data_IF_310526570608
#
_entry.id   IF_310526570608
#
_cell.length_a   1.000
_cell.length_b   1.000
_cell.length_c   1.000
_cell.angle_alpha   90.00
_cell.angle_beta   90.00
_cell.angle_gamma   90.00
#
_symmetry.space_group_name_H-M   'P 1'
#
loop_
_entity.id
_entity.type
_entity.pdbx_description
1 polymer ?
#
# COMPACT_ATOMS: atom_id res chain seq x y z
N UNK A 1 -48.62 86.65 -30.49
CA UNK A 1 -47.44 86.17 -29.71
C UNK A 1 -48.38 84.62 -29.47
N UNK A 2 -48.00 83.57 -29.15
CA UNK A 2 -47.28 82.55 -27.86
C UNK A 2 -48.78 81.83 -27.54
N UNK A 3 -49.16 80.65 -27.61
CA UNK A 3 -48.86 79.16 -28.06
C UNK A 3 -49.78 78.37 -28.41
N UNK A 4 -49.56 77.31 -29.07
CA UNK A 4 -49.79 76.40 -29.27
C UNK A 4 -49.63 75.51 -27.59
N UNK A 5 -51.00 74.35 -27.32
CA UNK A 5 -50.48 73.02 -26.49
C UNK A 5 -51.86 72.29 -27.17
N UNK A 6 -50.53 70.90 -27.16
CA UNK A 6 -51.18 69.89 -27.98
C UNK A 6 -51.73 69.59 -26.39
N UNK A 7 -53.18 68.43 -26.17
CA UNK A 7 -52.86 67.57 -25.24
C UNK A 7 -52.53 65.83 -25.32
N UNK A 8 -51.37 66.01 -24.65
CA UNK A 8 -50.49 64.43 -24.56
C UNK A 8 -51.14 63.36 -24.47
N UNK A 9 -51.22 62.67 -25.55
CA UNK A 9 -51.42 61.21 -25.42
C UNK A 9 -50.32 60.44 -23.98
N UNK A 10 -50.74 60.52 -22.90
CA UNK A 10 -50.61 59.27 -21.84
C UNK A 10 -50.65 57.79 -22.56
N UNK A 11 -49.46 57.40 -23.19
CA UNK A 11 -49.49 55.76 -23.27
C UNK A 11 -48.74 55.11 -22.00
N UNK A 12 -49.48 54.84 -20.75
CA UNK A 12 -48.87 53.94 -19.87
C UNK A 12 -48.47 52.91 -20.16
N UNK A 13 -46.93 52.57 -20.80
CA UNK A 13 -46.32 51.60 -21.03
C UNK A 13 -46.25 50.64 -20.31
N UNK A 14 -46.97 49.21 -20.05
CA UNK A 14 -47.10 48.32 -19.32
C UNK A 14 -45.47 47.57 -19.45
N UNK A 15 -44.51 48.07 -18.17
CA UNK A 15 -43.31 47.22 -18.17
C UNK A 15 -43.61 45.72 -17.90
N UNK A 16 -44.32 44.95 -18.30
CA UNK A 16 -43.85 43.48 -18.06
C UNK A 16 -42.42 43.21 -17.78
N UNK A 17 -42.42 43.11 -16.15
CA UNK A 17 -41.26 42.24 -15.31
C UNK A 17 -41.48 40.98 -15.38
N UNK A 18 -40.84 40.25 -16.78
CA UNK A 18 -40.69 38.84 -16.78
C UNK A 18 -39.83 38.33 -15.61
N UNK A 19 -40.59 37.95 -14.31
CA UNK A 19 -40.52 37.38 -13.61
C UNK A 19 -39.81 36.28 -14.08
N UNK A 20 -38.59 35.93 -14.14
CA UNK A 20 -37.61 34.78 -14.65
C UNK A 20 -38.20 33.50 -13.55
N UNK A 21 -39.01 32.66 -14.52
CA UNK A 21 -39.64 31.52 -14.06
C UNK A 21 -38.77 30.52 -12.72
N UNK A 22 -38.67 30.65 -11.70
CA UNK A 22 -38.10 29.67 -10.96
C UNK A 22 -38.24 28.29 -11.06
N UNK A 23 -37.77 27.36 -11.89
CA UNK A 23 -38.71 25.92 -12.39
C UNK A 23 -37.18 24.98 -12.05
N UNK A 24 -37.47 23.74 -11.38
CA UNK A 24 -36.76 22.60 -11.12
C UNK A 24 -35.68 22.49 -12.46
N UNK A 25 -34.08 23.24 -11.71
CA UNK A 25 -32.71 22.42 -12.66
C UNK A 25 -33.50 21.34 -12.95
N UNK A 26 -32.74 20.84 -13.71
CA UNK A 26 -32.52 19.01 -14.70
C UNK A 26 -31.12 18.79 -13.23
N UNK A 27 -30.39 19.60 -13.50
CA UNK A 27 -28.89 19.49 -12.90
C UNK A 27 -28.85 19.92 -11.68
N UNK A 28 -29.45 19.86 -10.79
CA UNK A 28 -29.56 20.44 -9.32
C UNK A 28 -28.16 20.88 -8.47
N UNK A 29 -27.97 22.18 -8.19
CA UNK A 29 -26.21 22.66 -7.72
C UNK A 29 -26.21 21.44 -6.45
N UNK A 30 -25.16 21.35 -6.04
CA UNK A 30 -24.79 20.56 -5.11
C UNK A 30 -23.04 20.70 -4.98
N UNK A 31 -23.00 20.13 -3.21
CA UNK A 31 -21.62 20.63 -2.79
C UNK A 31 -21.34 19.51 -1.47
N UNK A 32 -20.36 19.30 -1.44
CA UNK A 32 -19.67 18.10 -0.34
C UNK A 32 -18.58 18.98 0.29
N UNK A 33 -18.00 18.82 1.18
CA UNK A 33 -16.64 19.41 2.12
C UNK A 33 -16.39 18.28 3.11
N UNK A 34 -15.08 18.37 3.13
CA UNK A 34 -14.43 17.18 3.94
C UNK A 34 -13.08 18.17 4.24
N UNK A 35 -12.79 17.53 5.85
CA UNK A 35 -10.72 17.81 6.27
C UNK A 35 -10.24 17.55 6.49
N UNK A 36 -8.99 16.95 5.66
CA UNK A 36 -8.04 15.86 5.44
C UNK A 36 -7.11 16.39 6.02
N UNK A 37 -6.71 16.16 7.27
CA UNK A 37 -5.61 16.37 7.94
C UNK A 37 -6.05 17.71 8.52
N UNK A 38 -5.47 18.67 7.90
CA UNK A 38 -5.62 19.80 8.37
C UNK A 38 -6.01 20.80 7.13
N UNK A 39 -6.37 20.16 5.95
CA UNK A 39 -6.76 20.77 5.02
C UNK A 39 -8.18 20.76 4.79
N UNK A 40 -8.81 21.82 4.68
CA UNK A 40 -10.41 21.70 4.28
C UNK A 40 -10.17 21.82 2.38
N UNK A 41 -11.43 20.48 2.32
CA UNK A 41 -11.29 20.32 0.62
C UNK A 41 -13.27 20.50 0.54
N UNK A 42 -13.46 21.05 -1.02
CA UNK A 42 -14.68 21.09 -1.11
C UNK A 42 -14.45 20.91 -2.54
N UNK A 43 -16.07 20.42 -2.73
CA UNK A 43 -16.45 20.23 -4.64
C UNK A 43 -18.04 20.73 -4.57
N UNK A 44 -17.86 21.65 -5.32
CA UNK A 44 -19.28 22.30 -6.03
C UNK A 44 -19.21 22.06 -7.48
N UNK A 45 -20.28 21.46 -7.52
CA UNK A 45 -20.84 20.89 -8.79
C UNK A 45 -22.35 20.60 -9.08
N UNK A 46 -22.98 20.90 -10.63
CA UNK A 46 -24.23 20.45 -10.43
C UNK A 46 -24.40 19.20 -11.04
N UNK A 47 -25.29 18.16 -10.81
CA UNK A 47 -25.51 16.77 -10.30
C UNK A 47 -26.64 16.17 -11.66
N UNK A 48 -25.96 16.13 -12.44
CA UNK A 48 -26.54 15.31 -13.81
C UNK A 48 -27.17 14.07 -13.53
N UNK A 49 -28.37 14.09 -14.25
CA UNK A 49 -28.85 12.47 -14.44
C UNK A 49 -28.62 11.74 -15.70
N UNK A 50 -28.47 10.23 -15.49
CA UNK A 50 -28.39 9.60 -17.11
C UNK A 50 -29.40 9.65 -17.75
N UNK A 51 -30.95 9.19 -17.46
CA UNK A 51 -32.27 9.39 -18.10
C UNK A 51 -31.93 8.09 -19.19
N UNK A 52 -31.49 6.80 -19.16
CA UNK A 52 -31.54 5.97 -19.83
C UNK A 52 -30.41 5.96 -21.03
N UNK A 53 -29.42 7.48 -21.43
CA UNK A 53 -28.30 7.63 -21.78
C UNK A 53 -27.33 6.84 -21.63
N UNK A 54 -26.48 6.85 -22.52
CA UNK A 54 -25.05 6.21 -23.14
C UNK A 54 -24.11 7.75 -22.24
N UNK A 55 -23.64 7.34 -21.22
CA UNK A 55 -22.92 7.92 -20.28
C UNK A 55 -21.42 8.74 -20.85
N UNK A 56 -20.67 7.19 -20.96
CA UNK A 56 -19.13 6.98 -21.19
C UNK A 56 -18.98 6.87 -22.55
N UNK A 57 -18.57 7.74 -23.59
CA UNK A 57 -18.51 7.42 -25.05
C UNK A 57 -20.11 8.25 -25.52
N UNK A 58 -20.54 8.37 -24.75
CA UNK A 58 -22.50 9.21 -25.45
C UNK A 58 -22.01 10.51 -25.11
N UNK A 59 -22.86 11.45 -23.76
CA UNK A 59 -23.13 12.40 -23.55
C UNK A 59 -21.16 13.10 -22.87
N UNK A 60 -20.94 12.04 -22.48
CA UNK A 60 -19.21 12.26 -22.21
C UNK A 60 -18.39 11.22 -23.39
N UNK A 61 -17.77 12.20 -23.93
CA UNK A 61 -17.08 11.62 -25.27
C UNK A 61 -15.71 11.07 -24.48
N UNK A 62 -15.08 10.67 -25.07
CA UNK A 62 -13.80 10.25 -24.96
C UNK A 62 -12.66 11.12 -25.64
N UNK A 63 -11.32 11.08 -25.16
CA UNK A 63 -10.25 11.93 -25.55
C UNK A 63 -10.42 13.77 -25.52
N UNK A 64 -12.36 13.81 -25.10
CA UNK A 64 -12.06 15.23 -24.69
C UNK A 64 -12.22 15.88 -23.14
N UNK A 65 -12.18 16.71 -23.25
CA UNK A 65 -12.43 17.69 -21.92
C UNK A 65 -13.63 17.83 -21.08
N UNK A 66 -14.22 17.33 -20.13
CA UNK A 66 -15.09 17.12 -19.83
C UNK A 66 -15.47 18.03 -18.29
N UNK A 67 -16.22 18.76 -18.07
CA UNK A 67 -16.39 19.49 -16.96
C UNK A 67 -16.78 18.75 -15.58
N UNK A 68 -16.74 17.69 -15.62
CA UNK A 68 -17.01 16.89 -14.81
C UNK A 68 -18.22 16.94 -14.27
N UNK A 69 -19.60 17.44 -14.77
CA UNK A 69 -20.40 17.83 -13.96
C UNK A 69 -21.63 18.54 -15.07
N UNK A 70 -22.49 19.44 -14.81
CA UNK A 70 -23.20 20.16 -15.69
C UNK A 70 -23.51 21.69 -15.56
N UNK A 71 -23.60 22.44 -16.36
CA UNK A 71 -23.74 23.89 -16.48
C UNK A 71 -22.45 24.19 -16.34
N UNK A 72 -22.10 25.23 -15.11
CA UNK A 72 -20.84 25.86 -14.57
C UNK A 72 -19.76 24.57 -14.52
N UNK A 73 -18.61 25.33 -14.83
CA UNK A 73 -17.45 23.86 -14.37
C UNK A 73 -17.62 23.53 -12.84
N UNK A 74 -17.54 22.43 -12.56
CA UNK A 74 -16.98 21.74 -11.21
C UNK A 74 -15.60 22.04 -10.15
N UNK A 75 -15.89 22.89 -9.24
CA UNK A 75 -15.07 23.71 -8.57
C UNK A 75 -14.38 22.84 -7.71
N UNK A 76 -13.26 22.76 -7.22
CA UNK A 76 -12.66 21.95 -6.41
C UNK A 76 -11.25 23.13 -5.48
N UNK A 77 -11.97 23.26 -4.20
CA UNK A 77 -11.00 24.08 -3.22
C UNK A 77 -9.84 23.60 -2.08
N UNK A 78 -9.11 23.65 -1.71
CA UNK A 78 -8.23 23.46 -0.44
C UNK A 78 -7.75 24.99 0.37
N UNK A 79 -7.90 24.42 1.14
CA UNK A 79 -7.16 25.60 2.31
C UNK A 79 -6.18 25.46 2.60
N UNK A 80 -5.12 24.68 2.10
CA UNK A 80 -3.93 24.94 2.04
C UNK A 80 -3.31 23.95 0.83
N UNK A 81 -2.17 24.16 0.55
CA UNK A 81 -0.83 23.84 -0.58
C UNK A 81 -1.46 21.94 -0.18
N UNK A 82 -1.19 21.30 -1.57
CA UNK A 82 -1.68 20.04 -1.40
C UNK A 82 -0.52 19.06 -2.42
N UNK A 83 -0.25 18.17 -2.43
CA UNK A 83 0.15 17.11 -3.56
C UNK A 83 -0.10 16.45 -4.22
N UNK A 84 -0.22 16.45 -5.52
CA UNK A 84 -0.65 15.96 -6.72
C UNK A 84 0.20 15.24 -7.20
N UNK A 85 0.58 13.68 -7.25
CA UNK A 85 1.31 13.21 -8.37
C UNK A 85 2.95 13.39 -8.00
N UNK A 86 3.05 14.12 -6.64
CA UNK A 86 4.56 14.98 -6.04
C UNK A 86 4.65 16.22 -6.90
N UNK A 87 3.74 16.78 -7.26
CA UNK A 87 3.47 18.21 -7.45
C UNK A 87 2.84 18.85 -6.52
N UNK A 88 3.50 20.06 -5.72
CA UNK A 88 2.50 20.97 -5.16
C UNK A 88 1.64 21.74 -5.66
N UNK A 89 0.23 21.42 -5.66
CA UNK A 89 -0.31 22.62 -6.13
C UNK A 89 -0.82 23.36 -4.76
N UNK A 90 -0.71 25.28 -5.31
CA UNK A 90 -1.00 25.96 -4.06
C UNK A 90 -2.33 26.02 -3.49
N UNK A 91 -2.79 26.35 -2.27
CA UNK A 91 -4.04 26.44 -1.58
C UNK A 91 -4.93 27.53 -2.67
N UNK A 92 -6.27 27.33 -2.98
CA UNK A 92 -7.26 28.08 -3.83
C UNK A 92 -8.28 27.42 -4.24
N UNK A 93 -9.23 28.10 -5.26
CA UNK A 93 -10.33 27.29 -6.15
C UNK A 93 -9.92 27.34 -7.26
N UNK A 94 -10.01 25.61 -7.77
CA UNK A 94 -9.55 25.44 -9.18
C UNK A 94 -11.57 24.98 -10.02
N UNK A 95 -11.04 25.06 -11.31
CA UNK A 95 -12.08 24.42 -12.02
C UNK A 95 -11.61 23.25 -11.95
N UNK A 96 -12.26 22.45 -11.84
CA UNK A 96 -11.92 20.66 -12.14
C UNK A 96 -12.56 20.06 -13.61
N UNK A 97 -11.70 19.62 -13.74
CA UNK A 97 -11.68 18.80 -15.44
C UNK A 97 -11.44 17.20 -14.82
N UNK A 98 -12.25 16.18 -16.03
CA UNK A 98 -11.69 14.97 -16.58
C UNK A 98 -11.66 15.03 -18.26
N UNK A 99 -10.48 14.54 -18.77
CA UNK A 99 -10.61 14.01 -19.77
C UNK A 99 -10.48 12.40 -19.78
N UNK A 100 -11.44 11.82 -20.18
CA UNK A 100 -11.82 10.72 -19.87
C UNK A 100 -11.12 9.81 -21.25
N UNK A 101 -11.05 8.19 -21.20
CA UNK A 101 -10.43 7.70 -21.95
C UNK A 101 -10.78 6.35 -21.86
N UNK A 102 -10.64 5.17 -23.11
CA UNK A 102 -11.50 3.55 -22.91
C UNK A 102 -10.31 2.99 -21.93
N UNK A 103 -9.36 3.71 -21.57
CA UNK A 103 -8.65 3.00 -20.21
C UNK A 103 -8.94 3.07 -18.89
N UNK A 104 -8.56 2.45 -18.02
CA UNK A 104 -8.91 2.87 -16.50
C UNK A 104 -7.97 4.02 -15.71
N UNK A 105 -7.39 4.44 -16.71
CA UNK A 105 -6.56 5.96 -16.22
C UNK A 105 -6.64 7.27 -17.19
N UNK A 106 -7.66 7.90 -16.21
CA UNK A 106 -8.14 9.40 -16.79
C UNK A 106 -6.87 10.37 -16.02
N UNK A 107 -7.08 11.62 -16.88
CA UNK A 107 -6.58 12.60 -16.88
C UNK A 107 -7.89 13.53 -15.84
N UNK A 108 -7.40 14.00 -14.31
CA UNK A 108 -7.48 14.98 -13.88
C UNK A 108 -7.12 16.36 -14.46
N UNK A 109 -7.96 17.16 -13.99
CA UNK A 109 -7.57 18.85 -14.28
C UNK A 109 -7.65 19.68 -13.23
N UNK A 110 -6.53 20.14 -12.80
CA UNK A 110 -7.10 21.90 -11.99
C UNK A 110 -6.59 22.81 -12.26
N UNK A 111 -7.50 23.75 -13.40
CA UNK A 111 -7.30 24.82 -13.93
C UNK A 111 -7.52 26.11 -13.00
N UNK A 112 -6.93 26.86 -13.33
CA UNK A 112 -7.09 28.42 -12.64
C UNK A 112 -8.08 29.38 -13.08
N UNK A 113 -9.14 29.26 -13.58
CA UNK A 113 -10.42 29.49 -13.93
C UNK A 113 -11.31 29.33 -13.67
N UNK A 114 -11.74 29.53 -12.41
CA UNK A 114 -12.42 28.61 -11.61
C UNK A 114 -14.47 29.03 -12.08
N UNK A 115 -14.08 30.12 -12.58
CA UNK A 115 -15.49 30.83 -12.80
C UNK A 115 -15.78 30.52 -14.32
N UNK A 116 -15.54 29.74 -15.00
CA UNK A 116 -16.03 29.58 -15.96
C UNK A 116 -17.21 28.42 -16.46
N UNK A 117 -18.32 28.84 -17.03
CA UNK A 117 -19.35 28.14 -17.67
C UNK A 117 -18.52 26.84 -19.00
N UNK A 118 -19.02 25.54 -17.79
CA UNK A 118 -18.48 24.85 -18.58
C UNK A 118 -17.18 24.58 -18.87
N UNK A 119 -16.83 23.75 -20.16
CA UNK A 119 -15.66 23.50 -20.90
C UNK A 119 -15.22 24.26 -22.16
N UNK A 120 -16.06 25.16 -22.44
CA UNK A 120 -16.38 25.65 -24.11
C UNK A 120 -15.07 26.86 -24.17
N UNK A 121 -14.38 27.33 -22.90
CA UNK A 121 -13.21 28.07 -22.33
C UNK A 121 -12.04 27.75 -22.13
N UNK A 122 -12.07 26.44 -22.00
CA UNK A 122 -11.09 25.68 -21.14
C UNK A 122 -9.78 25.65 -22.44
N UNK A 123 -8.44 26.65 -21.48
CA UNK A 123 -7.68 26.67 -22.14
C UNK A 123 -6.23 25.74 -21.38
N UNK A 124 -5.56 24.89 -21.68
CA UNK A 124 -4.65 23.98 -21.43
C UNK A 124 -3.29 24.95 -20.40
N UNK A 125 -3.43 26.46 -21.26
CA UNK A 125 -2.47 27.33 -20.74
C UNK A 125 -2.55 27.77 -18.93
N UNK A 126 -3.54 27.32 -18.77
CA UNK A 126 -4.34 27.77 -17.33
C UNK A 126 -4.56 26.24 -16.80
N UNK A 127 -3.88 25.40 -16.66
CA UNK A 127 -3.90 24.21 -15.71
C UNK A 127 -2.53 24.22 -15.00
N UNK A 128 -2.85 24.19 -14.01
CA UNK A 128 -2.36 24.37 -12.51
C UNK A 128 -1.93 22.81 -12.24
N UNK A 129 -2.59 21.75 -12.60
CA UNK A 129 -2.50 20.32 -12.47
C UNK A 129 -2.87 20.00 -13.40
N UNK A 130 -2.13 18.40 -13.39
CA UNK A 130 -2.48 17.44 -13.94
C UNK A 130 -2.40 16.16 -13.71
N UNK A 131 -3.03 15.19 -13.49
CA UNK A 131 -2.50 13.87 -12.90
C UNK A 131 -3.85 13.04 -13.20
N UNK A 132 -3.50 11.70 -12.75
CA UNK A 132 -3.82 10.31 -13.27
C UNK A 132 -5.05 9.84 -12.34
N UNK A 133 -6.57 10.07 -12.70
CA UNK A 133 -7.46 9.70 -11.45
C UNK A 133 -7.67 8.20 -12.02
N UNK A 134 -7.62 7.49 -11.10
CA UNK A 134 -8.32 5.71 -10.98
C UNK A 134 -9.68 5.75 -11.30
N UNK A 135 -9.95 4.65 -12.73
CA UNK A 135 -11.77 4.54 -12.77
C UNK A 135 -12.01 3.31 -12.21
N UNK A 136 -12.66 2.79 -11.59
CA UNK A 136 -13.50 1.68 -11.54
C UNK A 136 -14.49 1.66 -12.26
N UNK A 137 -15.07 0.12 -12.78
CA UNK A 137 -16.60 -0.36 -12.47
C UNK A 137 -17.10 -0.47 -12.02
N UNK A 138 -18.02 -0.27 -12.02
CA UNK A 138 -19.35 -0.29 -10.83
C UNK A 138 -20.03 -1.65 -11.07
N UNK A 139 -20.97 -2.52 -10.77
CA UNK A 139 -21.67 -3.59 -10.46
C UNK A 139 -23.32 -3.08 -11.09
N UNK A 140 -23.59 -1.63 -10.46
CA UNK A 140 -24.76 -1.42 -10.26
C UNK A 140 -24.89 0.03 -11.15
N UNK A 141 -25.06 0.73 -11.94
CA UNK A 141 -25.29 1.95 -12.22
C UNK A 141 -25.73 3.21 -11.59
N UNK A 142 -25.01 4.11 -10.87
CA UNK A 142 -25.35 5.74 -10.15
C UNK A 142 -25.83 6.39 -11.45
N UNK A 143 -27.83 6.93 -11.35
CA UNK A 143 -28.21 7.55 -12.15
C UNK A 143 -27.86 9.09 -11.99
N UNK A 144 -27.66 9.38 -10.81
CA UNK A 144 -27.36 10.78 -10.56
C UNK A 144 -25.36 10.83 -10.18
N UNK A 145 -25.21 11.84 -11.23
CA UNK A 145 -23.36 11.94 -10.57
C UNK A 145 -23.57 12.56 -8.96
N UNK A 146 -22.75 11.74 -8.31
CA UNK A 146 -22.43 12.57 -7.12
C UNK A 146 -20.56 12.40 -6.90
N UNK A 147 -20.57 13.84 -6.09
CA UNK A 147 -19.15 13.56 -5.03
C UNK A 147 -18.87 12.88 -3.84
N UNK A 148 -18.17 12.35 -3.57
CA UNK A 148 -17.58 12.52 -2.40
C UNK A 148 -15.71 12.69 -2.23
N UNK A 149 -15.57 13.07 -0.40
CA UNK A 149 -14.30 12.80 -0.30
C UNK A 149 -14.29 12.17 0.82
N UNK A 150 -12.66 11.33 0.81
CA UNK A 150 -12.19 10.17 1.87
C UNK A 150 -10.64 10.46 2.09
N UNK A 151 -10.52 10.32 3.07
CA UNK A 151 -9.03 10.30 3.68
C UNK A 151 -8.78 8.84 3.81
N UNK A 152 -7.52 8.44 3.25
CA UNK A 152 -6.77 7.09 3.11
C UNK A 152 -5.97 7.17 4.51
N UNK A 153 -5.36 7.82 5.19
CA UNK A 153 -4.51 8.26 6.03
C UNK A 153 -5.05 9.77 6.45
N UNK A 154 -3.83 10.27 7.26
CA UNK A 154 -3.80 11.21 8.04
C UNK A 154 -3.27 12.14 6.42
N UNK A 155 -2.60 12.06 5.95
CA UNK A 155 -1.74 12.70 5.01
C UNK A 155 -2.61 12.23 3.36
N UNK A 156 -3.02 11.52 3.22
CA UNK A 156 -3.84 11.11 1.84
C UNK A 156 -5.49 10.87 1.74
N UNK A 157 -5.61 11.82 0.87
CA UNK A 157 -7.13 12.04 0.54
C UNK A 157 -7.55 11.37 -1.19
N UNK A 158 -8.94 11.26 -1.40
CA UNK A 158 -8.86 10.94 -2.54
C UNK A 158 -10.60 11.83 -2.92
N UNK A 159 -11.04 12.79 -3.80
CA UNK A 159 -11.88 13.05 -4.35
C UNK A 159 -12.59 11.98 -5.64
N UNK A 160 -13.80 11.66 -4.98
CA UNK A 160 -14.57 10.26 -5.76
C UNK A 160 -15.41 11.55 -6.50
N UNK A 161 -15.54 11.07 -7.81
CA UNK A 161 -17.01 10.77 -8.41
C UNK A 161 -17.67 9.56 -9.01
N UNK A 162 -18.79 9.39 -8.65
CA UNK A 162 -19.27 7.96 -9.46
C UNK A 162 -20.40 8.53 -10.08
N UNK A 163 -20.74 8.33 -11.54
CA UNK A 163 -21.50 8.44 -12.19
C UNK A 163 -21.89 7.02 -13.38
N UNK A 164 -23.01 6.59 -13.36
CA UNK A 164 -23.34 5.40 -14.18
C UNK A 164 -22.99 4.51 -13.64
N UNK A 165 -21.83 3.33 -14.18
CA UNK A 165 -21.19 2.25 -14.06
C UNK A 165 -19.46 2.68 -13.67
N UNK A 166 -19.08 4.20 -13.12
CA UNK A 166 -18.01 4.46 -13.25
C UNK A 166 -17.69 5.22 -11.71
N UNK A 167 -16.75 4.85 -10.92
CA UNK A 167 -16.30 5.18 -10.23
C UNK A 167 -14.89 5.99 -9.75
N UNK A 168 -14.82 6.98 -10.06
CA UNK A 168 -13.34 8.15 -10.73
C UNK A 168 -13.36 8.53 -8.99
N UNK A 169 -11.14 7.90 -8.83
CA UNK A 169 -10.91 8.54 -7.76
C UNK A 169 -9.54 9.31 -8.18
N UNK A 170 -9.36 10.66 -7.41
CA UNK A 170 -8.43 11.42 -7.93
C UNK A 170 -8.03 12.05 -6.78
N UNK A 171 -6.61 11.19 -6.37
CA UNK A 171 -5.74 10.93 -5.21
C UNK A 171 -5.35 12.80 -5.21
N UNK A 172 -4.94 12.75 -3.52
CA UNK A 172 -4.59 13.61 -3.49
C UNK A 172 -3.75 13.66 -2.12
N UNK A 173 -2.26 14.41 -1.69
CA UNK A 173 -2.06 14.37 -0.11
C UNK A 173 -1.19 15.75 0.18
N UNK A 174 -1.97 15.88 1.30
CA UNK A 174 -1.80 17.00 2.67
C UNK A 174 -0.12 16.73 2.65
N UNK A 175 -0.01 17.81 3.31
CA UNK A 175 1.33 18.14 4.64
C UNK A 175 0.88 18.20 5.90
N UNK A 176 1.17 17.58 6.69
CA UNK A 176 0.40 17.48 8.08
C UNK A 176 1.43 17.53 9.36
N UNK A 177 2.03 16.21 8.73
CA UNK A 177 3.01 16.28 9.81
C UNK A 177 4.43 16.97 10.46
N UNK A 178 4.67 17.69 9.28
CA UNK A 178 5.73 18.94 9.63
C UNK A 178 4.62 20.52 10.54
N UNK A 179 3.77 20.58 9.84
CA UNK A 179 3.02 21.47 10.35
C UNK A 179 2.59 21.63 11.92
N UNK A 180 1.82 20.13 12.19
CA UNK A 180 1.73 19.29 13.01
C UNK A 180 3.16 18.95 14.34
N UNK A 181 3.98 18.64 13.71
CA UNK A 181 5.32 18.90 14.63
C UNK A 181 5.73 19.79 15.20
N UNK A 182 5.49 21.56 14.57
CA UNK A 182 6.04 22.54 14.57
C UNK A 182 5.43 22.81 15.19
N UNK A 183 3.93 22.74 15.20
CA UNK A 183 3.24 22.88 16.75
C UNK A 183 3.30 22.43 17.69
N UNK A 184 3.63 21.65 18.04
CA UNK A 184 4.10 20.05 19.09
C UNK A 184 5.22 20.99 19.48
N UNK A 185 6.31 21.37 18.92
CA UNK A 185 7.67 21.96 19.44
C UNK A 185 7.50 23.38 20.03
N UNK A 186 6.41 23.88 19.37
CA UNK A 186 6.03 25.83 20.14
C UNK A 186 5.80 24.96 21.41
N UNK A 187 4.36 24.07 21.74
CA UNK A 187 3.88 23.71 22.67
C UNK A 187 4.69 23.21 23.94
N UNK A 188 5.81 22.26 23.47
CA UNK A 188 6.80 21.58 24.37
C UNK A 188 8.04 22.96 25.31
N UNK A 189 7.98 24.21 24.02
CA UNK A 189 9.01 25.54 24.34
C UNK A 189 7.87 26.27 25.55
N UNK A 190 7.21 26.20 25.66
CA UNK A 190 5.88 26.70 26.42
C UNK A 190 5.15 25.96 27.76
N UNK A 191 5.47 25.05 27.48
CA UNK A 191 5.48 24.05 28.48
C UNK A 191 6.03 23.74 29.63
N UNK A 192 5.19 23.52 31.00
CA UNK A 192 6.11 23.23 32.34
C UNK A 192 6.44 21.63 32.12
N UNK A 193 7.46 21.14 33.36
CA UNK A 193 7.49 19.56 33.01
C UNK A 193 6.42 19.06 33.22
N UNK A 194 5.35 19.44 33.81
CA UNK A 194 3.86 18.32 33.72
C UNK A 194 3.36 18.30 32.80
N UNK A 195 3.28 19.20 31.70
CA UNK A 195 2.71 19.25 30.53
C UNK A 195 3.70 18.87 28.99
N UNK A 196 5.14 18.79 29.65
CA UNK A 196 6.10 18.39 28.57
C UNK A 196 6.33 16.94 28.20
N UNK A 197 5.74 16.23 29.22
CA UNK A 197 5.99 14.54 28.37
C UNK A 197 4.58 14.30 27.28
N UNK A 198 3.75 14.99 28.27
CA UNK A 198 2.12 14.83 27.04
C UNK A 198 2.55 15.02 25.44
N UNK A 199 3.24 16.44 25.38
CA UNK A 199 3.00 16.75 24.01
C UNK A 199 4.84 16.87 23.43
N UNK A 200 5.22 15.78 24.20
CA UNK A 200 6.57 14.82 23.62
C UNK A 200 5.55 13.54 22.91
N UNK A 201 4.99 13.14 23.82
CA UNK A 201 3.91 11.95 23.42
C UNK A 201 3.51 11.93 22.23
N UNK A 202 2.80 12.53 22.27
CA UNK A 202 1.62 13.02 21.43
C UNK A 202 2.66 13.10 19.54
N UNK A 203 3.54 14.18 20.07
CA UNK A 203 4.38 14.18 18.96
C UNK A 203 5.15 12.96 18.34
N UNK A 204 5.51 12.35 19.30
CA UNK A 204 5.99 10.83 19.55
C UNK A 204 4.61 9.79 18.33
N UNK A 205 3.40 9.49 18.79
CA UNK A 205 2.21 9.12 18.26
C UNK A 205 2.04 9.66 16.70
N UNK A 206 1.97 10.59 16.27
CA UNK A 206 1.96 11.29 15.16
C UNK A 206 2.72 10.53 14.33
N UNK A 207 4.20 10.63 14.87
CA UNK A 207 5.43 10.18 13.98
C UNK A 207 5.09 8.61 13.94
N UNK A 208 4.98 7.76 15.01
CA UNK A 208 4.00 5.97 14.67
C UNK A 208 3.58 5.82 13.23
N UNK A 209 2.30 6.85 13.58
CA UNK A 209 1.37 6.68 12.27
C UNK A 209 2.16 6.75 11.29
N UNK A 210 2.50 7.63 11.19
CA UNK A 210 3.46 8.15 9.64
C UNK A 210 4.30 7.03 9.69
N UNK A 211 4.78 6.03 10.23
CA UNK A 211 5.58 5.34 10.06
C UNK A 211 7.17 5.21 9.82
N UNK A 212 7.49 6.51 10.84
CA UNK A 212 8.57 7.69 11.41
C UNK A 212 9.38 6.99 12.18
N UNK A 213 9.07 5.64 12.42
CA UNK A 213 9.99 5.14 13.73
C UNK A 213 10.91 5.74 14.58
N UNK A 214 12.01 5.77 13.75
CA UNK A 214 13.17 6.70 14.20
C UNK A 214 13.14 8.30 14.70
N UNK A 215 12.54 8.78 14.11
CA UNK A 215 11.56 10.09 14.73
C UNK A 215 11.32 9.96 15.56
N UNK A 216 10.05 9.32 15.66
CA UNK A 216 9.40 9.11 17.46
C UNK A 216 10.09 8.41 18.16
N UNK A 217 10.63 8.00 18.11
CA UNK A 217 11.72 7.58 19.05
C UNK A 217 12.02 9.00 19.89
N UNK A 218 12.88 9.63 19.44
CA UNK A 218 13.25 10.93 19.98
C UNK A 218 12.31 11.70 20.56
N UNK A 219 11.10 11.84 20.02
CA UNK A 219 10.20 12.66 21.28
C UNK A 219 9.68 11.56 22.06
N UNK A 220 9.34 9.98 22.23
CA UNK A 220 8.90 9.09 23.03
C UNK A 220 10.01 9.54 24.12
N UNK A 221 11.36 9.06 24.05
CA UNK A 221 12.27 8.95 24.54
C UNK A 221 12.15 9.95 25.55
N UNK A 222 12.57 11.05 25.02
CA UNK A 222 12.50 12.76 25.99
C UNK A 222 11.16 12.73 26.63
N UNK A 223 9.71 12.72 26.31
CA UNK A 223 8.27 12.64 27.09
C UNK A 223 8.69 11.29 28.40
N UNK A 224 9.35 10.60 28.37
CA UNK A 224 9.72 9.11 29.25
C UNK A 224 10.77 9.48 30.55
N UNK A 225 11.72 10.76 29.75
CA UNK A 225 12.58 11.19 30.43
C UNK A 225 11.97 12.35 31.85
N UNK A 226 10.86 12.54 31.45
CA UNK A 226 9.52 13.70 32.36
C UNK A 226 8.76 12.61 33.10
N UNK A 227 9.07 11.72 33.07
CA UNK A 227 8.01 11.10 33.60
C UNK A 227 7.31 9.75 33.08
N UNK A 228 6.99 8.76 33.65
CA UNK A 228 6.52 7.15 33.30
C UNK A 228 4.29 7.38 33.22
N UNK A 229 4.17 7.49 32.17
CA UNK A 229 2.59 7.67 32.10
C UNK A 229 1.93 6.78 31.69
N UNK A 230 0.92 6.29 32.24
CA UNK A 230 0.00 5.42 30.92
C UNK A 230 -0.03 5.69 30.03
N UNK A 231 -0.11 6.69 29.57
CA UNK A 231 -0.39 7.29 28.29
C UNK A 231 1.21 7.40 27.47
N UNK A 232 2.43 7.77 27.54
CA UNK A 232 3.17 7.79 26.76
C UNK A 232 3.97 6.02 26.81
N UNK A 233 3.78 5.44 27.91
CA UNK A 233 3.83 4.15 27.77
C UNK A 233 3.38 3.23 26.81
N UNK A 234 1.79 3.82 27.00
CA UNK A 234 1.26 3.21 25.39
C UNK A 234 1.61 3.43 24.25
N UNK A 235 1.90 5.12 23.96
CA UNK A 235 2.64 5.01 22.66
C UNK A 235 4.12 4.42 22.56
N UNK A 236 5.21 3.98 23.62
CA UNK A 236 5.89 3.36 23.32
C UNK A 236 6.35 2.09 23.08
N UNK A 237 4.35 0.91 23.97
CA UNK A 237 4.57 -0.10 23.66
C UNK A 237 3.85 -0.26 22.19
N UNK A 238 3.23 0.51 21.36
CA UNK A 238 3.20 0.78 20.24
C UNK A 238 3.94 0.88 19.07
N UNK A 239 4.98 1.84 19.87
CA UNK A 239 6.28 2.26 18.58
C UNK A 239 7.08 0.51 18.63
N UNK A 240 6.73 0.22 19.83
CA UNK A 240 7.99 -1.69 20.13
C UNK A 240 7.26 -2.25 19.12
N UNK A 241 6.15 -2.44 18.93
CA UNK A 241 5.53 -3.62 17.98
C UNK A 241 5.52 -3.09 16.46
N UNK A 242 5.46 -1.80 16.49
CA UNK A 242 6.07 -1.42 15.09
C UNK A 242 7.34 -1.68 14.65
N UNK A 243 8.04 -1.52 15.69
CA UNK A 243 9.19 -2.00 15.13
C UNK A 243 10.04 -3.41 15.57
N UNK A 244 8.80 -4.17 15.69
CA UNK A 244 9.41 -5.72 15.36
C UNK A 244 8.91 -6.43 16.61
N UNK A 245 9.88 -5.45 17.73
CA UNK A 245 9.73 -5.42 19.31
C UNK A 245 8.47 -6.17 20.63
N UNK A 246 7.76 -7.27 19.76
CA UNK A 246 6.45 -7.17 20.35
C UNK A 246 6.71 -7.78 21.73
N UNK A 247 8.19 -8.54 22.51
CA UNK A 247 8.54 -8.98 23.62
C UNK A 247 8.72 -7.69 24.58
N UNK A 248 8.98 -6.60 24.08
CA UNK A 248 9.60 -5.38 24.27
C UNK A 248 7.93 -4.63 24.68
N UNK A 249 6.84 -4.79 23.79
CA UNK A 249 5.96 -3.52 24.28
C UNK A 249 5.04 -4.32 25.19
N UNK A 250 5.06 -6.00 25.39
CA UNK A 250 4.17 -6.66 26.39
C UNK A 250 4.51 -6.34 27.82
N UNK A 251 6.20 -6.37 27.43
CA UNK A 251 7.00 -5.92 28.67
C UNK A 251 6.14 -4.53 29.17
N UNK A 252 6.26 -3.54 28.11
CA UNK A 252 5.52 -2.18 28.50
C UNK A 252 3.85 -2.41 28.83
N UNK A 253 3.07 -2.97 28.28
CA UNK A 253 1.94 -3.16 28.96
C UNK A 253 1.89 -3.55 30.12
N UNK A 254 2.31 -4.67 30.80
CA UNK A 254 2.65 -5.27 32.02
C UNK A 254 2.64 -3.73 33.16
N UNK A 255 3.45 -3.19 32.64
CA UNK A 255 4.36 -1.64 33.34
C UNK A 255 2.93 -0.86 33.43
N UNK A 256 2.27 -0.60 32.47
CA UNK A 256 0.94 0.06 32.20
C UNK A 256 -0.29 0.26 33.24
N UNK A 257 0.07 -1.51 33.17
CA UNK A 257 -1.54 -2.13 34.28
C UNK A 257 -0.73 -2.19 35.44
N UNK A 258 0.77 -2.16 35.88
CA UNK A 258 1.21 -2.07 37.26
C UNK A 258 0.95 0.10 37.36
N UNK A 259 1.67 0.27 36.41
CA UNK A 259 1.21 2.01 37.03
C UNK A 259 0.24 2.31 37.40
N UNK A 260 -0.76 1.68 36.80
CA UNK A 260 -2.29 2.21 36.75
C UNK A 260 -3.11 1.43 37.70
N UNK A 261 -2.23 0.63 38.12
CA UNK A 261 -2.68 -0.05 39.67
C UNK A 261 -2.23 0.50 40.85
N UNK A 262 -0.78 1.24 41.16
CA UNK A 262 -0.72 1.94 42.15
C UNK A 262 -0.17 3.56 42.17
N UNK A 263 -1.15 3.88 40.80
CA UNK A 263 -1.15 5.45 40.35
C UNK A 263 -1.73 6.18 40.55
N UNK A 264 -1.52 7.75 40.75
CA UNK A 264 -2.87 8.46 41.11
C UNK A 264 -4.47 8.21 40.37
N UNK A 265 -5.25 9.06 40.42
CA UNK A 265 -6.84 9.00 39.92
C UNK A 265 -6.85 9.30 38.60
N UNK A 266 -6.08 10.06 37.76
CA UNK A 266 -5.17 10.40 36.90
C UNK A 266 -4.79 9.20 35.57
N UNK A 267 -3.94 8.60 36.18
CA UNK A 267 -3.29 7.58 35.45
C UNK A 267 -4.30 5.86 35.65
N UNK A 268 -5.13 5.64 36.59
CA UNK A 268 -6.02 4.73 36.73
C UNK A 268 -7.24 5.24 35.57
N UNK A 269 -7.56 6.27 35.38
CA UNK A 269 -8.84 7.63 34.43
C UNK A 269 -8.23 6.78 32.90
N UNK A 270 -7.18 7.58 32.54
CA UNK A 270 -6.15 7.04 31.70
C UNK A 270 -6.45 5.66 31.24
N UNK A 271 -5.92 4.51 32.14
CA UNK A 271 -6.07 3.35 31.91
C UNK A 271 -7.45 2.87 31.55
N UNK A 272 -8.23 3.23 32.53
CA UNK A 272 -9.75 2.55 32.14
C UNK A 272 -10.20 3.14 31.03
N UNK A 273 -9.74 3.71 30.44
CA UNK A 273 -10.33 4.23 28.54
C UNK A 273 -9.49 3.71 27.68
N UNK A 274 -8.36 2.93 28.17
CA UNK A 274 -7.96 2.33 26.61
C UNK A 274 -7.67 0.54 26.95
N UNK A 275 -8.34 0.68 28.27
CA UNK A 275 -8.40 -1.24 28.91
C UNK A 275 -8.58 -2.13 27.51
N UNK A 276 -9.67 -2.20 27.30
CA UNK A 276 -10.13 -2.27 26.16
C UNK A 276 -9.35 -2.28 24.85
N UNK A 277 -8.61 -1.17 24.24
CA UNK A 277 -7.93 -1.12 22.74
C UNK A 277 -6.72 -1.66 23.50
N UNK A 278 -5.86 -1.74 24.89
CA UNK A 278 -5.11 -2.23 24.71
C UNK A 278 -4.73 -3.89 24.38
N UNK A 279 -6.26 -4.38 25.51
CA UNK A 279 -6.48 -6.27 25.18
C UNK A 279 -6.72 -6.33 23.03
N UNK A 280 -7.54 -5.49 22.96
CA UNK A 280 -7.99 -5.83 21.48
C UNK A 280 -6.51 -5.92 20.75
N UNK A 281 -5.50 -4.74 21.32
CA UNK A 281 -4.11 -5.12 20.25
C UNK A 281 -2.74 -6.05 21.20
N UNK A 282 -3.08 -6.31 21.95
CA UNK A 282 -2.15 -7.50 22.55
C UNK A 282 -2.48 -8.85 21.84
N UNK A 283 -4.11 -8.60 21.55
CA UNK A 283 -4.54 -10.29 20.65
C UNK A 283 -3.64 -10.03 19.47
N UNK A 284 -3.87 -8.87 18.86
CA UNK A 284 -3.48 -8.51 17.73
C UNK A 284 -1.61 -8.53 17.27
N UNK A 285 -0.80 -8.40 18.43
CA UNK A 285 0.06 -8.27 19.08
C UNK A 285 1.22 -9.65 18.69
N UNK A 286 0.18 -10.69 19.48
CA UNK A 286 0.42 -11.96 19.79
C UNK A 286 -0.32 -13.06 18.32
N UNK A 287 -0.91 -12.81 17.67
CA UNK A 287 -1.09 -13.25 16.49
C UNK A 287 0.18 -12.90 15.55
N UNK A 288 0.31 -12.01 15.43
CA UNK A 288 1.49 -11.68 14.44
C UNK A 288 2.93 -11.83 14.81
N UNK A 289 3.17 -12.07 16.01
CA UNK A 289 4.32 -12.57 16.77
C UNK A 289 4.22 -14.54 16.54
N UNK A 290 3.10 -14.72 16.41
CA UNK A 290 2.81 -16.33 16.23
C UNK A 290 2.98 -16.49 14.81
N UNK A 291 2.33 -15.58 14.15
CA UNK A 291 2.59 -15.62 12.29
C UNK A 291 4.64 -15.73 12.37
N UNK A 292 5.15 -14.82 12.62
CA UNK A 292 6.66 -14.03 12.76
C UNK A 292 7.18 -16.17 13.67
N UNK A 293 7.16 -16.60 14.37
CA UNK A 293 7.13 -17.50 14.56
C UNK A 293 7.36 -18.87 13.95
N UNK A 294 5.84 -18.83 13.39
CA UNK A 294 5.70 -19.83 12.55
C UNK A 294 6.05 -20.13 11.05
N UNK A 295 6.65 -18.70 10.55
CA UNK A 295 7.11 -18.19 9.36
C UNK A 295 9.03 -18.69 9.86
N UNK A 296 9.39 -18.42 10.40
CA UNK A 296 10.60 -18.95 10.48
C UNK A 296 11.14 -20.34 11.23
N UNK A 297 9.74 -21.15 12.19
CA UNK A 297 9.89 -22.48 12.23
C UNK A 297 9.49 -23.15 10.74
N UNK A 298 8.36 -22.37 9.93
CA UNK A 298 8.71 -23.17 8.83
C UNK A 298 10.02 -23.70 8.02
N UNK A 299 10.90 -22.18 8.06
CA UNK A 299 11.84 -22.32 7.42
C UNK A 299 13.09 -23.40 7.84
N UNK A 300 13.29 -23.75 8.99
CA UNK A 300 13.73 -24.76 10.06
C UNK A 300 13.41 -25.74 9.30
N UNK A 301 12.05 -26.39 9.27
CA UNK A 301 11.56 -27.28 9.09
C UNK A 301 11.82 -27.50 7.29
N UNK A 302 11.70 -26.64 6.46
CA UNK A 302 11.66 -26.87 5.09
C UNK A 302 13.58 -27.35 5.25
N UNK A 303 14.08 -27.02 5.77
CA UNK A 303 15.64 -27.61 6.03
C UNK A 303 15.33 -28.80 5.96
N UNK A 304 15.30 -29.28 7.20
CA UNK A 304 14.91 -30.66 7.39
C UNK A 304 14.26 -31.29 6.87
N UNK A 305 13.29 -31.31 5.77
CA UNK A 305 12.39 -31.82 5.25
C UNK A 305 12.74 -31.97 3.69
N UNK A 306 13.46 -30.85 3.35
CA UNK A 306 13.72 -30.29 1.88
C UNK A 306 15.29 -30.34 1.56
N UNK A 307 16.11 -29.16 2.18
CA UNK A 307 17.34 -29.14 2.11
C UNK A 307 18.58 -30.25 2.28
N UNK A 308 18.27 -29.84 3.50
CA UNK A 308 19.36 -31.32 4.40
C UNK A 308 19.17 -33.17 3.24
N UNK A 309 18.07 -33.42 2.99
CA UNK A 309 17.82 -34.79 2.63
C UNK A 309 17.91 -34.41 0.70
N UNK A 310 17.48 -33.27 -0.26
CA UNK A 310 18.18 -33.00 -1.13
C UNK A 310 19.93 -33.39 -1.50
N UNK A 311 20.47 -32.86 -0.51
CA UNK A 311 22.26 -32.48 -0.82
C UNK A 311 22.66 -33.70 0.24
N UNK A 312 22.05 -35.11 0.81
CA UNK A 312 22.06 -36.31 1.14
C UNK A 312 22.06 -36.85 -0.56
N UNK A 313 20.93 -37.01 -1.05
CA UNK A 313 20.32 -37.69 -1.89
C UNK A 313 21.81 -37.71 -2.94
N UNK A 314 22.10 -36.22 -3.50
CA UNK A 314 23.01 -36.10 -4.49
C UNK A 314 24.98 -36.80 -3.62
N UNK A 315 24.56 -36.64 -2.29
CA UNK A 315 25.70 -37.15 -1.78
C UNK A 315 25.80 -38.61 -2.09
N UNK A 316 24.82 -39.76 -1.59
CA UNK A 316 24.71 -41.33 -2.02
C UNK A 316 23.80 -41.60 -3.13
N UNK A 317 23.81 -40.69 -4.11
CA UNK A 317 23.24 -41.06 -5.39
C UNK A 317 22.03 -41.73 -5.45
N UNK A 318 20.91 -41.16 -4.89
CA UNK A 318 19.79 -42.21 -4.36
C UNK A 318 18.80 -40.90 -5.09
N UNK A 319 18.41 -41.47 -6.15
CA UNK A 319 17.10 -41.18 -7.39
C UNK A 319 16.03 -40.99 -6.03
N UNK A 320 15.45 -42.26 -5.72
CA UNK A 320 14.32 -42.37 -5.10
C UNK A 320 14.20 -41.27 -3.52
N UNK A 321 15.12 -41.38 -2.94
CA UNK A 321 14.96 -40.28 -1.74
C UNK A 321 14.89 -39.03 -2.37
N UNK A 322 15.65 -38.89 -3.29
CA UNK A 322 15.55 -36.95 -4.07
C UNK A 322 14.12 -36.62 -4.67
N UNK A 323 13.47 -38.18 -5.20
CA UNK A 323 12.58 -38.12 -6.07
C UNK A 323 11.13 -37.78 -5.11
N UNK A 324 11.14 -38.81 -4.00
CA UNK A 324 10.62 -38.58 -2.92
C UNK A 324 10.58 -36.76 -1.85
N UNK A 325 11.19 -35.92 -2.34
CA UNK A 325 11.11 -34.83 -1.81
C UNK A 325 10.13 -33.72 -2.32
N UNK A 326 9.77 -34.71 -3.15
CA UNK A 326 8.38 -33.87 -4.71
C UNK A 326 7.28 -34.13 -4.53
N UNK A 327 6.21 -33.10 -4.51
CA UNK A 327 4.37 -33.64 -4.77
C UNK A 327 4.59 -34.35 -5.99
N UNK A 328 3.33 -34.92 -5.47
CA UNK A 328 2.73 -35.47 -7.18
C UNK A 328 2.71 -34.79 -8.50
N UNK A 329 2.09 -33.83 -8.10
CA UNK A 329 1.55 -32.27 -9.17
C UNK A 329 2.65 -31.64 -9.34
N UNK A 330 4.05 -32.28 -9.09
CA UNK A 330 5.38 -31.11 -9.36
C UNK A 330 5.88 -30.71 -10.75
N UNK A 331 6.13 -29.59 -10.67
CA UNK A 331 6.69 -29.17 -12.12
C UNK A 331 7.84 -28.79 -12.51
N UNK A 332 8.89 -29.70 -13.15
CA UNK A 332 10.10 -29.34 -13.41
C UNK A 332 10.33 -27.87 -14.60
N UNK A 333 10.69 -26.68 -14.78
CA UNK A 333 11.44 -25.67 -15.76
C UNK A 333 12.93 -25.69 -15.60
N UNK A 334 13.16 -26.06 -16.81
CA UNK A 334 14.62 -26.03 -16.97
C UNK A 334 15.04 -24.78 -17.99
N UNK A 335 15.88 -23.61 -17.38
CA UNK A 335 16.18 -22.32 -17.84
C UNK A 335 17.23 -22.52 -18.56
N UNK A 336 17.99 -23.76 -19.11
CA UNK A 336 19.45 -23.35 -19.80
C UNK A 336 17.94 -24.47 -21.14
N UNK A 337 17.57 -25.57 -21.00
CA UNK A 337 17.44 -26.11 -22.17
C UNK A 337 15.99 -25.36 -22.79
N UNK A 338 15.67 -24.54 -22.20
CA UNK A 338 13.80 -24.22 -21.97
C UNK A 338 12.95 -25.17 -21.85
N UNK A 339 13.28 -26.21 -21.34
CA UNK A 339 12.11 -27.46 -20.85
C UNK A 339 10.98 -27.44 -19.71
N UNK A 340 10.05 -28.10 -19.85
CA UNK A 340 9.25 -28.48 -18.63
C UNK A 340 8.64 -29.42 -18.74
N UNK A 341 8.69 -30.26 -17.57
CA UNK A 341 8.50 -31.57 -17.34
C UNK A 341 7.75 -31.77 -16.06
N UNK A 342 6.44 -32.61 -15.71
CA UNK A 342 6.11 -33.44 -15.03
C UNK A 342 7.03 -34.20 -14.20
N UNK A 343 6.34 -34.49 -12.88
CA UNK A 343 7.21 -35.65 -12.30
C UNK A 343 8.02 -37.30 -12.98
N UNK A 344 7.00 -37.95 -13.70
CA UNK A 344 7.23 -38.93 -14.56
C UNK A 344 8.45 -38.71 -15.23
N UNK A 345 8.13 -37.41 -16.15
CA UNK A 345 8.97 -36.80 -17.18
C UNK A 345 10.23 -36.75 -16.90
N UNK A 346 10.27 -36.32 -15.34
CA UNK A 346 11.76 -35.73 -14.92
C UNK A 346 12.18 -37.06 -14.09
N UNK A 347 11.57 -37.98 -13.19
CA UNK A 347 12.01 -38.92 -12.74
C UNK A 347 12.84 -39.69 -13.64
N UNK A 348 12.82 -40.03 -15.25
CA UNK A 348 13.72 -40.80 -15.79
C UNK A 348 15.12 -40.30 -16.20
N UNK A 349 15.27 -39.02 -15.85
CA UNK A 349 16.38 -37.64 -15.91
C UNK A 349 17.29 -37.84 -14.35
N UNK A 350 16.30 -37.82 -13.28
CA UNK A 350 16.89 -38.21 -12.04
C UNK A 350 17.74 -39.13 -12.21
N UNK A 351 16.39 -40.39 -12.28
CA UNK A 351 17.61 -41.88 -12.26
C UNK A 351 18.56 -42.41 -13.02
N UNK A 352 18.55 -41.16 -14.51
CA UNK A 352 20.08 -41.78 -14.59
C UNK A 352 20.80 -41.06 -15.05
N UNK A 353 20.97 -39.89 -14.56
CA UNK A 353 22.10 -38.83 -14.12
C UNK A 353 22.56 -39.74 -12.29
N UNK A 354 21.69 -40.21 -11.47
CA UNK A 354 22.41 -40.33 -10.48
C UNK A 354 22.62 -41.95 -10.42
N UNK A 355 22.39 -42.82 -11.35
CA UNK A 355 23.26 -44.32 -11.92
C UNK A 355 24.26 -43.73 -12.40
N UNK A 356 24.26 -42.93 -13.42
CA UNK A 356 25.88 -42.15 -13.96
C UNK A 356 26.90 -42.20 -13.10
N UNK A 357 26.51 -41.85 -11.69
CA UNK A 357 27.07 -40.81 -10.89
C UNK A 357 27.82 -41.91 -10.57
N UNK A 358 26.74 -42.94 -9.80
CA UNK A 358 27.34 -44.32 -9.28
C UNK A 358 28.12 -44.98 -10.26
N UNK A 359 28.20 -45.30 -11.25
CA UNK A 359 28.88 -45.83 -11.91
C UNK A 359 30.14 -45.41 -12.58
N UNK A 360 30.75 -44.37 -12.51
CA UNK A 360 31.67 -43.71 -12.71
C UNK A 360 32.33 -43.54 -11.03
N UNK A 361 32.12 -43.91 -10.25
CA UNK A 361 32.25 -44.54 -8.71
C UNK A 361 33.00 -42.96 -8.46
N UNK A 362 32.64 -41.95 -8.55
CA UNK A 362 32.99 -40.85 -8.32
C UNK A 362 31.50 -39.86 -7.12
N UNK A 363 32.24 -39.03 -6.59
CA UNK A 363 31.13 -38.17 -5.39
C UNK A 363 30.46 -37.37 -6.47
N UNK A 364 29.47 -37.02 -5.79
CA UNK A 364 28.96 -35.61 -5.88
C UNK A 364 28.20 -34.99 -4.97
N UNK A 365 28.12 -33.65 -4.62
CA UNK A 365 27.77 -32.94 -3.98
C UNK A 365 27.23 -31.78 -4.26
N UNK A 366 26.17 -31.15 -3.79
CA UNK A 366 25.27 -29.97 -3.98
C UNK A 366 25.09 -29.51 -2.56
N UNK A 367 25.21 -28.22 -2.65
CA UNK A 367 25.10 -26.62 -1.66
C UNK A 367 24.58 -25.92 -1.51
N UNK A 368 23.55 -25.21 -1.21
CA UNK A 368 22.71 -23.67 -1.55
C UNK A 368 22.91 -22.69 -0.79
N UNK A 369 22.77 -21.70 -1.35
CA UNK A 369 22.82 -20.49 -0.18
C UNK A 369 21.85 -19.57 -0.93
N UNK A 370 21.27 -18.52 -0.45
CA UNK A 370 19.83 -18.10 -0.76
C UNK A 370 20.22 -16.59 -0.86
N UNK A 371 18.46 -15.86 -1.75
CA UNK A 371 18.56 -14.82 -1.79
C UNK A 371 17.30 -14.31 -1.38
N UNK A 372 16.42 -14.87 -0.90
CA UNK A 372 15.04 -14.68 -0.24
C UNK A 372 14.72 -16.21 -0.01
N UNK A 373 13.88 -16.11 1.64
CA UNK A 373 13.07 -16.78 1.98
C UNK A 373 11.61 -16.75 2.68
N UNK A 374 10.74 -16.70 1.68
CA UNK A 374 9.55 -16.63 2.09
C UNK A 374 8.65 -17.78 2.67
N UNK A 375 8.16 -17.81 4.04
CA UNK A 375 7.58 -19.15 4.51
C UNK A 375 6.33 -18.85 5.21
N UNK A 376 5.13 -19.19 4.87
CA UNK A 376 3.91 -19.27 5.65
C UNK A 376 3.62 -20.92 6.39
N UNK A 377 2.68 -20.76 7.13
CA UNK A 377 2.49 -22.44 7.75
C UNK A 377 2.35 -23.51 6.84
N UNK A 378 1.77 -23.46 5.61
CA UNK A 378 1.63 -24.10 4.39
C UNK A 378 2.30 -24.01 2.80
N UNK A 379 2.76 -23.22 2.88
CA UNK A 379 3.67 -22.80 1.60
C UNK A 379 4.68 -21.53 1.76
N UNK A 380 5.67 -22.39 0.70
CA UNK A 380 7.14 -21.61 0.34
C UNK A 380 7.44 -21.01 -0.72
N UNK A 381 8.50 -19.89 -0.76
CA UNK A 381 8.77 -19.89 -2.24
C UNK A 381 10.08 -19.20 -1.64
N UNK A 382 11.22 -20.17 -2.37
CA UNK A 382 12.62 -19.93 -2.15
C UNK A 382 13.68 -19.77 -3.54
N UNK A 383 14.72 -18.72 -3.28
CA UNK A 383 15.36 -18.15 -4.66
C UNK A 383 16.67 -18.19 -4.03
N UNK A 384 17.65 -18.97 -5.03
CA UNK A 384 18.65 -19.20 -4.39
C UNK A 384 19.69 -19.25 -5.48
N UNK A 385 20.79 -20.09 -4.81
CA UNK A 385 22.37 -20.13 -5.89
C UNK A 385 22.79 -21.75 -4.73
N UNK A 386 22.97 -22.32 -6.38
CA UNK A 386 23.77 -23.53 -5.52
C UNK A 386 24.90 -23.77 -6.24
N UNK A 387 25.84 -24.27 -5.46
CA UNK A 387 27.22 -25.39 -6.19
C UNK A 387 26.87 -26.99 -6.06
N UNK A 388 27.26 -27.03 -7.43
CA UNK A 388 27.52 -28.56 -7.83
C UNK A 388 28.90 -28.80 -7.58
N UNK A 389 29.30 -29.92 -6.95
CA UNK A 389 30.70 -30.03 -7.53
C UNK A 389 30.63 -31.77 -7.84
N UNK A 390 31.43 -31.98 -8.63
CA UNK A 390 31.01 -33.53 -9.45
C UNK A 390 33.03 -34.07 -8.64
N UNK A 391 33.12 -35.23 -7.84
CA UNK A 391 34.45 -35.35 -7.70
C UNK A 391 34.70 -36.83 -8.44
N UNK A 392 35.35 -36.88 -9.52
CA UNK A 392 36.05 -38.43 -10.14
C UNK A 392 37.17 -39.08 -9.31
N UNK A 393 37.07 -40.38 -9.59
CA UNK A 393 38.12 -41.43 -8.80
C UNK A 393 39.28 -40.94 -9.23
N UNK A 394 39.70 -40.20 -10.34
CA UNK A 394 40.61 -39.25 -10.75
C UNK A 394 40.45 -38.49 -11.49
N UNK A 395 41.52 -37.35 -11.22
CA UNK A 395 41.46 -35.99 -11.70
C UNK A 395 41.12 -35.13 -11.05
N UNK A 396 40.84 -33.75 -11.54
CA UNK A 396 40.39 -32.43 -10.33
C UNK A 396 38.83 -32.86 -10.76
N UNK A 397 38.28 -31.99 -9.31
CA UNK A 397 36.72 -31.64 -9.10
C UNK A 397 36.25 -30.93 -10.19
N UNK A 398 35.27 -31.45 -10.91
CA UNK A 398 34.34 -30.07 -11.76
C UNK A 398 33.31 -29.50 -10.77
N UNK A 399 33.15 -28.17 -10.56
CA UNK A 399 32.40 -27.06 -10.07
C UNK A 399 31.55 -26.11 -10.79
N UNK A 400 30.38 -26.00 -10.56
CA UNK A 400 29.45 -25.75 -11.24
C UNK A 400 28.47 -24.55 -10.67
N UNK A 401 27.91 -23.54 -10.93
CA UNK A 401 27.14 -22.98 -9.93
C UNK A 401 25.52 -22.67 -11.22
N UNK A 402 24.58 -22.81 -10.26
CA UNK A 402 23.35 -22.22 -11.29
C UNK A 402 22.13 -21.01 -10.32
N UNK A 403 21.30 -20.79 -10.56
CA UNK A 403 20.10 -19.67 -9.94
C UNK A 403 18.98 -21.30 -9.90
N UNK A 404 18.47 -21.11 -8.08
CA UNK A 404 17.48 -21.86 -8.21
C UNK A 404 16.00 -20.31 -8.10
N UNK A 405 14.38 -21.40 -8.57
CA UNK A 405 13.40 -20.52 -7.49
C UNK A 405 12.78 -22.12 -7.34
N UNK A 406 12.30 -22.47 -6.64
CA UNK A 406 11.57 -23.11 -5.55
C UNK A 406 10.44 -22.84 -5.06
N UNK A 407 8.90 -23.51 -5.25
CA UNK A 407 7.72 -23.22 -4.50
C UNK A 407 7.33 -24.33 -3.89
N UNK A 408 7.02 -24.49 -2.54
CA UNK A 408 7.62 -25.62 -1.73
C UNK A 408 5.36 -26.00 -1.22
N UNK A 409 5.47 -26.82 -0.95
CA UNK A 409 4.49 -27.01 -0.20
C UNK A 409 4.25 -28.19 1.32
N UNK A 410 3.33 -27.91 2.17
CA UNK A 410 3.45 -28.48 3.59
C UNK A 410 2.42 -29.78 2.89
N UNK A 411 2.53 -31.38 3.18
CA UNK A 411 1.67 -31.95 2.34
C UNK A 411 2.18 -32.71 4.05
N UNK A 412 0.74 -33.45 4.68
CA UNK A 412 0.71 -34.48 5.78
C UNK A 412 1.61 -34.19 6.48
N UNK A 413 1.87 -32.84 7.02
CA UNK A 413 3.19 -32.02 8.08
C UNK A 413 4.78 -32.09 7.39
N UNK A 414 5.01 -32.78 6.27
CA UNK A 414 6.06 -33.07 5.53
C UNK A 414 6.61 -31.79 4.28
N UNK A 415 7.09 -30.93 4.22
CA UNK A 415 7.58 -29.91 3.40
C UNK A 415 7.75 -30.84 1.98
N UNK A 416 7.79 -30.19 1.12
CA UNK A 416 6.86 -31.04 -0.55
C UNK A 416 7.51 -30.24 -1.77
N UNK A 417 8.55 -30.70 -2.29
CA UNK A 417 8.80 -29.41 -3.59
C UNK A 417 8.05 -29.55 -4.76
N UNK A 418 6.93 -28.38 -4.95
CA UNK A 418 5.54 -28.57 -5.61
C UNK A 418 6.54 -27.63 -7.44
N UNK A 419 7.49 -26.76 -7.00
CA UNK A 419 8.13 -26.36 -8.63
C UNK A 419 9.74 -26.67 -8.07
N UNK A 420 10.22 -26.84 -9.54
CA UNK A 420 11.38 -26.52 -9.88
C UNK A 420 12.10 -25.57 -10.45
N UNK A 421 12.42 -24.28 -10.60
CA UNK A 421 13.23 -23.54 -11.58
C UNK A 421 14.53 -23.90 -11.49
N UNK A 422 15.58 -24.36 -12.44
CA UNK A 422 17.01 -23.92 -12.12
C UNK A 422 17.59 -23.43 -13.70
N UNK A 423 18.68 -22.37 -13.41
CA UNK A 423 19.65 -22.29 -14.64
C UNK A 423 20.89 -21.92 -14.57
N UNK A 424 22.04 -22.13 -15.03
CA UNK A 424 23.45 -21.72 -15.34
C UNK A 424 23.60 -20.14 -15.78
N UNK A 425 22.47 -19.63 -16.28
CA UNK A 425 22.03 -18.16 -16.21
C UNK A 425 23.27 -18.16 -17.92
N UNK A 426 23.77 -19.21 -18.00
CA UNK A 426 24.59 -19.41 -19.70
C UNK A 426 26.11 -19.16 -18.89
N UNK A 427 26.02 -19.67 -17.78
CA UNK A 427 27.81 -19.66 -16.94
C UNK A 427 27.93 -18.55 -16.58
N UNK A 428 26.78 -17.27 -15.96
CA UNK A 428 26.98 -16.15 -15.38
C UNK A 428 27.12 -15.86 -14.47
N UNK A 429 26.94 -17.03 -13.96
CA UNK A 429 26.77 -17.33 -12.52
C UNK A 429 28.02 -17.93 -11.61
N UNK A 430 28.53 -17.67 -10.33
CA UNK A 430 29.78 -18.33 -9.99
C UNK A 430 29.92 -17.99 -8.30
N UNK A 431 31.34 -18.57 -8.39
CA UNK A 431 31.73 -18.47 -6.78
C UNK A 431 31.60 -16.67 -6.21
N UNK A 432 31.98 -15.98 -6.99
CA UNK A 432 31.74 -14.37 -6.21
C UNK A 432 29.90 -14.39 -5.77
N UNK A 433 29.12 -15.25 -6.53
CA UNK A 433 27.57 -15.05 -6.06
C UNK A 433 27.15 -15.78 -5.28
N UNK A 434 28.12 -17.24 -5.40
CA UNK A 434 27.90 -18.18 -4.31
C UNK A 434 28.15 -17.20 -2.73
N UNK A 435 29.15 -16.81 -2.53
CA UNK A 435 29.55 -16.17 -1.49
C UNK A 435 29.23 -14.71 -0.74
N UNK A 436 28.64 -14.13 -2.48
CA UNK A 436 27.60 -12.82 -1.64
C UNK A 436 25.96 -13.06 -1.08
N UNK A 437 25.61 -14.55 -1.60
CA UNK A 437 24.32 -15.26 -0.41
C UNK A 437 24.25 -15.80 0.69
N UNK A 438 23.33 -15.38 1.17
CA UNK A 438 23.42 -16.49 2.35
C UNK A 438 23.19 -17.83 3.00
N UNK A 439 23.66 -18.34 3.88
CA UNK A 439 23.94 -19.60 4.32
C UNK A 439 22.37 -20.00 4.69
N UNK A 440 21.83 -21.09 4.59
CA UNK A 440 20.98 -22.08 4.50
C UNK A 440 20.42 -21.67 6.26
N UNK A 441 21.46 -21.49 7.10
CA UNK A 441 20.94 -21.10 8.66
C UNK A 441 21.03 -20.14 9.15
N UNK A 442 20.97 -19.45 8.07
CA UNK A 442 21.06 -17.89 8.55
C UNK A 442 19.67 -17.13 8.50
N UNK A 443 18.82 -17.78 9.28
CA UNK A 443 17.45 -17.64 9.72
C UNK A 443 17.08 -15.88 10.23
N UNK A 444 18.36 -15.04 10.82
CA UNK A 444 17.97 -14.09 10.89
C UNK A 444 18.40 -12.95 9.98
N UNK A 445 18.45 -13.38 8.85
CA UNK A 445 18.72 -12.62 7.37
C UNK A 445 16.84 -12.80 6.62
N UNK A 446 16.21 -13.87 6.53
CA UNK A 446 15.87 -13.96 6.31
C UNK A 446 14.15 -13.91 6.86
#
# INVERSE_FOLDING_TARGET
>A
MKKCILPLLLLCSMQLLQAQANLPQKSPKASVGYRVGLTDVSVQYHAPAARGRSIWGGIVPYGKVWRAGANNATTVSFSTSVILEGKTLAAGTYAFFLIPNETQRWTAVFNTDAKQWGAYIYSEAKDAARLNARVTELPNPVERLSYSIEDRSLEEGQIILVWGNKKIAVPFRVEVIPSALANYDSLIVKADAEQKWYYQAEAADLLIEAGKLKEAQKYLDESLKNGEHVWNLWKKAQWQAKSGDYKGAFATTEKIRNLAKTGNKEEKGVFGNMELDLLETEKRWRSAQDEIQAASNAQRDINRDIWIPFSEAYASNDADKYLALHTKDFIRANGNDKTSDDLAGYRKHVESSFAWAGEKGGRTTIEFRFFERIASASTASERGIYKYSYFPKEGTPNIGYGKFHVLLRKENGVWKILTDYDSSEGGKVGEADYKAAMAVDDFAKF
#
